data_IF_749062297741
#
_entry.id   IF_749062297741
#
_cell.length_a   1.000
_cell.length_b   1.000
_cell.length_c   1.000
_cell.angle_alpha   90.00
_cell.angle_beta   90.00
_cell.angle_gamma   90.00
#
_symmetry.space_group_name_H-M   'P 1'
#
loop_
_entity.id
_entity.type
_entity.pdbx_description
1 polymer ?
#
# COMPACT_ATOMS: atom_id res chain seq x y z
N UNK A 1 15.45 -11.26 3.02
CA UNK A 1 14.26 -10.26 2.06
C UNK A 1 14.07 -11.54 0.65
N UNK A 2 12.09 -11.80 0.83
CA UNK A 2 12.53 -12.46 -0.41
C UNK A 2 11.70 -11.90 -1.90
N UNK A 3 11.83 -12.57 -3.06
CA UNK A 3 11.83 -11.61 -4.31
C UNK A 3 10.57 -11.11 -4.67
N UNK A 4 9.31 -11.47 -3.65
CA UNK A 4 8.31 -10.31 -3.45
C UNK A 4 8.81 -9.40 -2.88
N UNK A 5 9.56 -9.30 -1.39
CA UNK A 5 9.41 -8.36 -0.94
C UNK A 5 10.84 -6.70 -1.58
N UNK A 6 11.36 -7.81 -2.55
CA UNK A 6 11.95 -6.59 -2.99
C UNK A 6 11.33 -5.69 -4.04
N UNK A 7 10.26 -6.81 -4.92
CA UNK A 7 9.46 -5.83 -5.63
C UNK A 7 8.31 -4.52 -5.16
N UNK A 8 7.90 -5.52 -3.57
CA UNK A 8 6.89 -4.37 -2.70
C UNK A 8 8.06 -2.50 -2.31
N UNK A 9 9.64 -3.15 -2.33
CA UNK A 9 10.50 -2.32 -1.89
C UNK A 9 10.23 -1.38 -2.88
N UNK A 10 10.68 -1.99 -3.83
CA UNK A 10 10.48 -0.65 -5.34
C UNK A 10 9.65 -0.06 -5.38
N UNK A 11 8.05 -0.72 -5.57
CA UNK A 11 6.88 -0.07 -5.67
C UNK A 11 6.97 1.06 -4.73
N UNK A 12 7.41 1.11 -3.35
CA UNK A 12 7.27 1.95 -1.67
C UNK A 12 8.40 3.15 -2.54
N UNK A 13 9.56 2.56 -2.65
CA UNK A 13 10.35 3.56 -3.07
C UNK A 13 10.22 4.29 -4.70
N UNK A 14 9.59 3.84 -5.68
CA UNK A 14 9.71 5.19 -6.72
C UNK A 14 8.00 5.66 -6.30
N UNK A 15 7.67 4.81 -6.28
CA UNK A 15 5.96 5.57 -5.89
C UNK A 15 6.61 6.89 -4.27
N UNK A 16 7.51 6.69 -3.63
CA UNK A 16 7.44 7.88 -2.82
C UNK A 16 8.04 8.42 -3.27
N UNK A 17 8.99 8.40 -4.04
CA UNK A 17 10.35 9.45 -4.87
C UNK A 17 9.43 10.12 -5.66
N UNK A 18 8.49 9.81 -6.42
CA UNK A 18 7.63 10.50 -7.06
C UNK A 18 6.65 11.16 -6.47
N UNK A 19 5.72 10.73 -5.48
CA UNK A 19 5.18 11.60 -4.51
C UNK A 19 5.62 12.74 -3.90
N UNK A 20 7.00 12.74 -3.72
CA UNK A 20 7.84 14.04 -3.20
C UNK A 20 7.77 14.97 -4.19
N UNK A 21 8.64 14.44 -5.40
CA UNK A 21 8.47 15.36 -6.54
C UNK A 21 7.21 16.14 -7.05
N UNK A 22 6.43 15.61 -7.02
CA UNK A 22 4.84 16.23 -6.87
C UNK A 22 4.45 17.31 -6.21
N UNK A 23 5.15 16.47 -5.13
CA UNK A 23 4.58 18.15 -3.68
C UNK A 23 5.34 19.19 -3.61
N UNK A 24 6.75 19.14 -4.46
CA UNK A 24 7.21 20.21 -4.24
C UNK A 24 6.63 21.04 -5.66
N UNK A 25 5.72 20.76 -6.65
CA UNK A 25 4.91 21.29 -7.46
C UNK A 25 3.82 21.77 -7.45
N UNK A 26 3.54 21.25 -6.15
CA UNK A 26 1.73 21.07 -5.96
C UNK A 26 1.95 22.37 -4.45
N UNK A 27 2.66 22.38 -4.25
CA UNK A 27 2.65 23.39 -3.19
C UNK A 27 2.90 25.12 -3.27
N UNK A 28 4.36 25.20 -4.61
CA UNK A 28 3.97 26.04 -5.35
C UNK A 28 2.94 26.80 -5.81
N UNK A 29 1.75 26.15 -6.18
CA UNK A 29 0.53 26.46 -6.85
C UNK A 29 -0.53 26.31 -5.78
N UNK A 30 -0.69 25.67 -5.21
CA UNK A 30 -1.86 25.36 -4.14
C UNK A 30 -1.37 24.71 -2.97
N UNK A 31 -0.69 25.40 -2.47
CA UNK A 31 0.25 25.57 -0.89
C UNK A 31 -0.11 23.95 -0.35
N UNK A 32 -0.33 24.10 1.09
CA UNK A 32 -0.92 22.77 1.99
C UNK A 32 -1.86 22.11 0.99
N UNK A 33 -2.96 22.58 1.05
CA UNK A 33 -4.07 21.91 -0.05
C UNK A 33 -3.44 20.82 -0.79
N UNK A 34 -2.74 21.83 -1.94
CA UNK A 34 -2.14 20.47 -3.01
C UNK A 34 -1.25 19.26 -2.42
N UNK A 35 -0.52 19.80 -1.08
CA UNK A 35 0.00 18.59 -1.23
C UNK A 35 -0.57 17.79 -0.47
N UNK A 36 -1.69 17.85 0.58
CA UNK A 36 -2.19 16.82 0.82
C UNK A 36 -3.46 16.05 0.02
N UNK A 37 -3.56 16.21 -1.32
CA UNK A 37 -4.39 15.63 -2.31
C UNK A 37 -3.42 15.07 -2.94
N UNK A 38 -2.02 15.57 -3.66
CA UNK A 38 -0.66 14.57 -4.01
C UNK A 38 -0.36 13.49 -2.96
N UNK A 39 -0.01 13.91 -1.86
CA UNK A 39 0.27 12.64 -0.54
C UNK A 39 -1.25 11.48 -0.67
N UNK A 40 -2.32 12.03 -0.14
CA UNK A 40 -3.47 11.04 -0.11
C UNK A 40 -3.96 10.29 -1.46
N UNK A 41 -3.74 11.20 -3.06
CA UNK A 41 -3.76 10.51 -3.90
C UNK A 41 -2.15 9.06 -4.39
N UNK A 42 -1.38 9.73 -4.34
CA UNK A 42 0.21 8.70 -3.91
C UNK A 42 0.06 7.60 -3.21
N UNK A 43 -0.45 7.75 -2.30
CA UNK A 43 -0.59 7.08 -0.86
C UNK A 43 -1.82 5.99 -1.21
N UNK A 44 -2.99 5.99 -2.24
CA UNK A 44 -3.29 5.09 -2.53
C UNK A 44 -2.89 4.29 -3.76
N UNK A 45 -2.50 5.17 -5.19
CA UNK A 45 -1.85 4.24 -5.92
C UNK A 45 -0.50 3.28 -5.20
N UNK A 46 0.26 3.77 -4.40
CA UNK A 46 0.97 3.16 -3.53
C UNK A 46 0.26 1.56 -3.24
N UNK A 47 -0.68 1.94 -2.69
CA UNK A 47 -1.14 1.07 -1.86
C UNK A 47 -2.49 -0.33 -2.69
N UNK A 48 -2.67 0.39 -3.75
CA UNK A 48 -3.27 -0.48 -4.76
C UNK A 48 -2.19 -1.29 -5.59
N UNK A 49 -1.09 -0.37 -5.68
CA UNK A 49 0.23 -1.22 -6.71
C UNK A 49 0.86 -2.28 -5.54
N UNK A 50 0.76 -2.33 -4.47
CA UNK A 50 1.06 -3.01 -3.33
C UNK A 50 -0.03 -4.44 -3.26
N UNK A 51 -1.07 -3.95 -3.26
CA UNK A 51 -2.16 -5.06 -3.09
C UNK A 51 -2.20 -5.93 -4.73
N UNK A 52 -2.22 -5.46 -6.02
CA UNK A 52 -1.64 -6.00 -7.23
C UNK A 52 -0.87 -6.86 -7.11
N UNK A 53 0.17 -6.40 -6.32
CA UNK A 53 1.86 -7.07 -6.14
C UNK A 53 1.44 -8.17 -5.41
N UNK A 54 0.74 -8.19 -4.70
CA UNK A 54 0.61 -8.86 -3.51
C UNK A 54 -0.40 -9.99 -3.83
N UNK A 55 -1.15 -10.02 -4.51
CA UNK A 55 -1.73 -10.71 -5.44
C UNK A 55 -1.12 -11.50 -6.49
N UNK A 56 -0.22 -11.01 -6.91
CA UNK A 56 0.77 -11.35 -8.29
C UNK A 56 1.68 -12.69 -8.04
N UNK A 57 1.88 -12.04 -6.54
CA UNK A 57 3.52 -12.49 -6.43
C UNK A 57 2.94 -13.61 -5.09
N UNK A 58 2.20 -13.61 -4.73
CA UNK A 58 1.95 -14.08 -3.18
C UNK A 58 0.52 -15.22 -3.34
N UNK A 59 -0.39 -15.04 -4.70
CA UNK A 59 -1.28 -15.71 -4.46
C UNK A 59 -2.48 -15.55 -3.66
N UNK A 60 -1.90 -14.81 -2.75
CA UNK A 60 -3.20 -14.22 -1.40
C UNK A 60 -3.75 -13.06 -1.65
N UNK A 61 -4.86 -13.20 -2.27
CA UNK A 61 -6.07 -12.50 -2.07
C UNK A 61 -6.18 -12.44 -1.11
N UNK A 62 -6.86 -11.48 0.20
CA UNK A 62 -7.17 -11.04 1.74
C UNK A 62 -8.37 -12.09 0.94
N UNK A 63 -8.43 -13.01 1.28
CA UNK A 63 -9.69 -14.18 2.21
C UNK A 63 -9.76 -13.57 3.49
N UNK A 64 -10.08 -12.78 3.60
CA UNK A 64 -10.77 -12.54 5.14
C UNK A 64 -11.18 -14.24 5.51
N UNK A 65 -10.50 -14.61 5.94
CA UNK A 65 -10.92 -16.19 6.44
C UNK A 65 -11.75 -16.20 7.73
N UNK A 66 -12.95 -15.99 7.03
CA UNK A 66 -13.81 -16.55 8.54
C UNK A 66 -13.25 -17.60 9.26
N UNK A 67 -12.30 -17.24 10.63
CA UNK A 67 -12.15 -18.15 11.30
C UNK A 67 -13.22 -19.80 11.63
N UNK A 68 -12.79 -20.68 11.48
CA UNK A 68 -13.60 -21.82 11.45
C UNK A 68 -14.24 -21.59 13.03
N UNK A 69 -15.39 -21.96 13.67
CA UNK A 69 -15.80 -22.45 14.40
C UNK A 69 -15.05 -23.04 15.63
N UNK A 70 -14.15 -23.94 15.24
CA UNK A 70 -13.57 -24.77 16.13
C UNK A 70 -12.10 -23.97 16.45
N UNK A 71 -11.61 -22.89 15.55
CA UNK A 71 -10.53 -22.19 15.86
C UNK A 71 -11.24 -20.77 16.77
N UNK A 72 -12.61 -20.67 16.78
CA UNK A 72 -12.73 -20.17 17.72
C UNK A 72 -12.81 -20.15 18.89
N UNK A 73 -13.52 -21.22 19.43
CA UNK A 73 -13.57 -22.35 20.08
C UNK A 73 -12.27 -22.32 21.15
N UNK A 74 -11.16 -22.18 20.26
CA UNK A 74 -9.90 -22.56 21.20
C UNK A 74 -9.46 -21.51 21.69
N UNK A 75 -9.26 -20.66 21.18
CA UNK A 75 -9.27 -19.10 21.78
C UNK A 75 -10.10 -18.91 22.74
N UNK A 76 -11.12 -19.32 23.15
CA UNK A 76 -11.78 -18.86 24.67
C UNK A 76 -11.07 -19.77 25.41
N UNK A 77 -10.19 -20.92 25.52
CA UNK A 77 -10.10 -21.79 26.25
C UNK A 77 -8.73 -21.54 26.88
#
# INVERSE_FOLDING_TARGET
MTGHQHILMRIAVVGSGLSIATCFFAVQRWGATGVAVVVSTGSTLIFLAQWLATRKYTGMWTHPSVPSLEQIRRLFR
#
